data_IF_119053527898
#
_entry.id   IF_119053527898
#
_cell.length_a   1.000
_cell.length_b   1.000
_cell.length_c   1.000
_cell.angle_alpha   90.00
_cell.angle_beta   90.00
_cell.angle_gamma   90.00
#
_symmetry.space_group_name_H-M   'P 1'
#
loop_
_entity.id
_entity.type
_entity.pdbx_description
1 polymer ?
#
# COMPACT_ATOMS: atom_id res chain seq x y z
N UNK A 1 -9.36 -8.09 6.88
CA UNK A 1 -8.29 -7.76 6.37
C UNK A 1 -8.02 -6.21 7.39
N UNK A 2 -6.58 -5.78 7.83
CA UNK A 2 -6.09 -4.35 7.68
C UNK A 2 -4.71 -4.15 7.62
N UNK A 3 -4.52 -2.91 7.18
CA UNK A 3 -3.50 -2.32 6.67
C UNK A 3 -3.58 -0.92 7.73
N UNK A 4 -1.99 -0.95 8.61
CA UNK A 4 -1.89 0.05 8.77
C UNK A 4 -0.40 0.60 8.87
N UNK A 5 -0.30 2.14 8.91
CA UNK A 5 0.74 2.66 8.97
C UNK A 5 1.52 2.97 10.14
N UNK A 6 3.06 2.72 10.09
CA UNK A 6 3.76 2.41 11.74
C UNK A 6 4.04 3.98 12.06
N UNK A 7 3.51 5.57 11.16
CA UNK A 7 3.56 6.57 11.43
C UNK A 7 2.22 7.13 11.67
N UNK A 8 1.79 7.77 12.71
CA UNK A 8 0.50 8.34 13.50
C UNK A 8 0.06 9.36 12.06
N UNK A 9 1.46 10.06 12.00
CA UNK A 9 0.75 11.58 11.29
C UNK A 9 0.26 10.79 9.50
N UNK A 10 0.47 9.71 9.09
CA UNK A 10 0.53 8.83 8.00
C UNK A 10 1.24 10.13 6.66
N UNK A 11 1.96 10.99 7.19
CA UNK A 11 2.73 11.45 6.13
C UNK A 11 4.21 11.31 6.07
N UNK A 12 4.94 10.88 4.99
CA UNK A 12 6.08 10.65 4.51
C UNK A 12 6.59 11.53 3.55
N UNK A 13 7.92 11.52 3.63
CA UNK A 13 8.87 12.32 2.90
C UNK A 13 9.22 11.83 1.67
N UNK A 14 9.86 12.52 0.28
CA UNK A 14 10.36 11.51 -0.61
C UNK A 14 12.02 11.29 -0.57
N UNK A 15 12.44 10.17 -0.76
CA UNK A 15 13.66 9.25 -0.01
C UNK A 15 13.85 8.95 1.05
N UNK A 16 12.46 8.79 1.67
CA UNK A 16 12.59 8.20 3.26
C UNK A 16 11.75 6.71 3.23
N UNK A 17 11.75 6.11 4.40
CA UNK A 17 11.61 4.72 4.03
C UNK A 17 9.99 4.77 5.19
N UNK A 18 8.68 4.28 4.01
CA UNK A 18 7.54 4.18 4.40
C UNK A 18 7.87 2.57 5.48
N UNK A 19 6.98 2.75 6.67
CA UNK A 19 6.65 1.40 7.16
C UNK A 19 5.41 0.71 7.72
N UNK A 20 4.76 -0.07 7.53
CA UNK A 20 3.65 -0.62 8.15
C UNK A 20 3.54 -1.93 8.27
N UNK A 21 2.46 -1.99 8.97
CA UNK A 21 2.05 -3.91 9.18
C UNK A 21 0.40 -4.07 8.37
N UNK A 22 0.15 -5.44 8.12
CA UNK A 22 -1.26 -5.84 7.89
C UNK A 22 -1.05 -7.12 8.28
N UNK A 23 -2.42 -7.49 8.49
CA UNK A 23 -2.85 -8.76 8.51
C UNK A 23 -4.30 -9.10 7.63
N UNK A 24 -4.44 -10.67 7.55
CA UNK A 24 -5.31 -10.98 6.85
C UNK A 24 -6.57 -11.64 8.43
N UNK A 25 -7.90 -11.44 8.49
CA UNK A 25 -8.67 -11.71 9.31
C UNK A 25 -9.89 -12.37 8.61
N UNK A 26 -10.42 -12.88 9.64
CA UNK A 26 -12.12 -13.73 8.91
C UNK A 26 -12.25 -14.39 7.40
N UNK A 27 -11.07 -14.94 7.18
CA UNK A 27 -10.70 -16.08 5.86
C UNK A 27 -10.20 -16.98 6.36
N UNK A 28 -10.40 -18.11 5.96
CA UNK A 28 -8.95 -19.48 6.08
C UNK A 28 -8.05 -19.34 5.14
N UNK A 29 -7.15 -20.07 5.42
CA UNK A 29 -6.12 -20.35 4.42
C UNK A 29 -6.45 -21.32 2.84
N UNK A 30 -7.73 -22.32 3.60
CA UNK A 30 -8.17 -22.82 2.11
C UNK A 30 -8.99 -21.94 0.99
N UNK A 31 -9.36 -20.72 1.54
CA UNK A 31 -10.02 -19.80 0.83
C UNK A 31 -9.19 -18.89 -0.19
N UNK A 32 -8.10 -18.62 0.13
CA UNK A 32 -6.87 -17.84 -0.27
C UNK A 32 -6.33 -18.62 -1.40
N UNK A 33 -5.98 -18.05 -2.49
CA UNK A 33 -4.98 -18.43 -3.55
C UNK A 33 -4.06 -16.94 -3.78
N UNK A 34 -4.31 -16.19 -3.43
CA UNK A 34 -2.70 -14.83 -3.32
C UNK A 34 -3.37 -13.95 -2.05
N UNK A 35 -2.12 -13.27 -2.10
CA UNK A 35 -2.42 -11.75 -1.30
C UNK A 35 -1.23 -11.02 -1.85
N UNK A 36 -1.72 -9.89 -2.02
CA UNK A 36 -1.16 -8.98 -2.81
C UNK A 36 -1.22 -7.43 -1.86
N UNK A 37 -0.01 -7.05 -1.96
CA UNK A 37 0.22 -5.64 -1.09
C UNK A 37 0.99 -4.75 -2.40
N UNK A 38 0.70 -3.58 -2.09
CA UNK A 38 1.11 -2.54 -3.16
C UNK A 38 1.14 -1.22 -3.07
N UNK A 39 2.53 -0.34 -2.66
CA UNK A 39 2.47 0.68 -2.63
C UNK A 39 2.04 1.68 -3.60
N UNK A 40 1.13 2.05 -3.80
CA UNK A 40 0.90 2.77 -5.51
C UNK A 40 0.21 4.27 -5.04
N UNK A 41 0.17 5.27 -5.94
CA UNK A 41 -0.37 6.20 -6.42
C UNK A 41 -1.37 5.96 -7.74
N UNK A 42 -2.53 7.48 -7.75
CA UNK A 42 -3.13 7.01 -8.66
C UNK A 42 -3.73 8.46 -8.97
N UNK A 43 -4.02 9.21 -10.14
CA UNK A 43 -4.78 10.74 -10.38
C UNK A 43 -6.14 10.18 -10.10
N UNK A 44 -7.17 10.79 -9.34
CA UNK A 44 -8.22 10.90 -9.36
C UNK A 44 -8.80 12.69 -9.62
N UNK A 45 -9.86 12.89 -10.25
CA UNK A 45 -10.59 13.88 -10.64
C UNK A 45 -11.36 14.02 -12.20
N UNK A 46 -11.28 15.09 -12.75
CA UNK A 46 -11.54 15.03 -13.88
C UNK A 46 -10.50 14.85 -15.61
N UNK A 47 -11.15 13.76 -15.96
CA UNK A 47 -10.18 13.84 -17.12
C UNK A 47 -9.45 12.06 -17.19
N UNK A 48 -8.52 11.43 -17.67
CA UNK A 48 -8.30 10.09 -17.41
C UNK A 48 -7.37 9.74 -16.24
N UNK A 49 -7.87 8.93 -15.58
CA UNK A 49 -7.37 8.07 -14.25
C UNK A 49 -5.67 6.93 -14.69
N UNK A 50 -4.64 7.51 -14.12
CA UNK A 50 -3.41 7.02 -13.94
C UNK A 50 -2.99 6.27 -12.98
N UNK A 51 -2.64 4.98 -12.70
CA UNK A 51 -2.02 4.23 -11.90
C UNK A 51 -0.93 3.52 -11.97
N UNK A 52 -0.22 3.82 -11.07
CA UNK A 52 1.24 3.42 -10.56
C UNK A 52 1.85 2.78 -9.57
N UNK A 53 2.37 1.51 -9.69
CA UNK A 53 2.44 1.13 -8.53
C UNK A 53 4.22 0.85 -8.23
N UNK A 54 4.15 1.59 -7.27
CA UNK A 54 5.88 2.12 -6.64
C UNK A 54 6.21 0.49 -6.40
N UNK A 55 5.85 0.02 -5.10
CA UNK A 55 6.62 -1.13 -4.52
C UNK A 55 5.61 -2.44 -4.56
N UNK A 56 5.65 -3.18 -4.89
CA UNK A 56 4.82 -4.79 -5.17
C UNK A 56 5.38 -5.79 -4.05
N UNK A 57 4.44 -6.82 -3.37
CA UNK A 57 4.99 -7.91 -2.57
C UNK A 57 3.60 -8.75 -3.01
N UNK A 58 3.94 -9.90 -3.23
CA UNK A 58 2.75 -11.09 -3.44
C UNK A 58 3.14 -12.54 -2.95
N UNK A 59 2.14 -13.05 -1.84
CA UNK A 59 2.11 -14.15 -1.35
C UNK A 59 1.30 -15.57 -2.72
N UNK A 60 1.82 -16.15 -3.14
CA UNK A 60 0.74 -16.84 -3.84
C UNK A 60 0.33 -18.27 -2.73
N UNK A 61 -0.43 -18.96 -3.13
CA UNK A 61 -0.92 -20.52 -2.22
C UNK A 61 -0.06 -20.78 -2.23
N UNK A 62 0.73 -21.67 -2.74
CA UNK A 62 2.08 -22.28 -1.99
C UNK A 62 2.83 -21.54 -1.09
N UNK A 63 3.30 -19.96 -0.85
CA UNK A 63 3.11 -19.58 0.41
C UNK A 63 2.52 -19.69 1.54
N UNK A 64 1.50 -18.85 1.31
CA UNK A 64 0.89 -18.61 2.06
C UNK A 64 0.37 -20.30 3.13
N UNK A 65 0.12 -21.60 2.14
CA UNK A 65 0.21 -22.69 3.04
C UNK A 65 1.29 -23.49 3.98
N UNK A 66 2.73 -22.80 3.04
CA UNK A 66 3.52 -22.84 4.16
C UNK A 66 4.39 -22.00 5.10
N UNK A 67 4.06 -21.17 5.11
CA UNK A 67 3.96 -19.93 6.00
C UNK A 67 3.36 -19.60 7.27
N UNK A 68 1.54 -20.11 6.94
CA UNK A 68 0.28 -19.36 7.25
C UNK A 68 0.17 -18.16 7.28
N UNK A 69 -0.98 -17.97 7.59
CA UNK A 69 -1.19 -15.98 8.29
C UNK A 69 -0.82 -16.00 9.77
N UNK A 70 0.06 -15.27 9.46
CA UNK A 70 1.11 -14.57 10.58
C UNK A 70 -0.33 -13.47 11.27
N UNK A 71 -0.48 -12.99 12.90
CA UNK A 71 -0.86 -12.40 13.38
C UNK A 71 -0.50 -11.15 12.28
N UNK A 72 0.21 -10.64 12.26
CA UNK A 72 0.69 -9.56 12.02
C UNK A 72 2.09 -9.74 10.47
N UNK A 73 2.17 -9.11 9.67
CA UNK A 73 3.05 -8.70 8.53
C UNK A 73 3.58 -8.05 8.64
N UNK A 74 4.69 -7.52 7.77
CA UNK A 74 5.61 -5.82 8.03
C UNK A 74 5.66 -5.57 6.42
N UNK A 75 5.53 -4.58 6.01
CA UNK A 75 5.89 -3.86 4.64
C UNK A 75 6.79 -2.60 5.12
N UNK A 76 8.19 -2.87 4.00
CA UNK A 76 8.78 -1.66 4.34
C UNK A 76 9.41 -1.27 2.27
N UNK A 77 9.32 -0.06 1.97
CA UNK A 77 10.04 0.16 1.19
C UNK A 77 10.42 1.99 1.02
N UNK A 78 11.36 2.33 -0.13
CA UNK A 78 11.71 3.42 0.27
C UNK A 78 11.33 4.00 -0.79
N UNK A 79 10.13 5.50 -0.35
CA UNK A 79 9.61 5.78 -1.49
C UNK A 79 10.50 6.81 -2.08
N UNK A 80 9.62 7.08 -3.65
CA UNK A 80 10.20 7.88 -4.15
C UNK A 80 10.08 9.20 -3.95
N UNK A 81 10.70 10.69 -4.82
CA UNK A 81 11.03 12.20 -4.65
C UNK A 81 9.38 12.22 -5.29
N UNK A 82 9.09 11.59 -6.12
CA UNK A 82 7.84 12.11 -6.62
C UNK A 82 7.15 11.09 -7.29
N UNK A 83 5.96 10.90 -7.80
CA UNK A 83 5.16 12.66 -7.28
C UNK A 83 5.08 12.54 -6.25
N UNK A 84 4.62 13.79 -5.99
CA UNK A 84 3.93 14.29 -4.39
C UNK A 84 2.91 14.30 -4.29
N UNK A 85 2.56 13.72 -3.03
CA UNK A 85 0.74 13.97 -2.85
C UNK A 85 0.12 15.34 -3.57
N UNK A 86 -0.93 15.27 -3.69
CA UNK A 86 -1.58 16.61 -4.13
C UNK A 86 -2.84 16.72 -4.48
N UNK A 87 -3.36 17.52 -4.01
CA UNK A 87 -4.87 17.76 -3.48
C UNK A 87 -5.58 19.02 -4.15
N UNK A 88 -5.82 18.98 -5.73
CA UNK A 88 -6.46 20.03 -6.15
C UNK A 88 -7.72 19.86 -6.64
N UNK A 89 -8.94 20.93 -7.30
CA UNK A 89 -9.84 20.68 -7.75
C UNK A 89 -10.38 20.05 -8.96
N UNK A 90 -9.58 20.01 -9.64
CA UNK A 90 -9.42 19.17 -10.92
C UNK A 90 -9.02 17.89 -11.11
N UNK A 91 -7.94 18.10 -10.26
CA UNK A 91 -6.76 16.12 -9.99
C UNK A 91 -6.43 16.66 -9.22
N UNK A 92 -6.13 15.13 -8.73
CA UNK A 92 -5.35 14.66 -7.08
C UNK A 92 -4.60 13.78 -7.35
N UNK A 93 -3.66 13.56 -6.65
CA UNK A 93 -2.97 12.47 -6.88
C UNK A 93 -2.48 11.81 -5.26
N UNK A 94 -3.10 10.76 -5.50
CA UNK A 94 -3.53 10.26 -4.51
C UNK A 94 -2.63 8.93 -4.07
N UNK A 95 -1.59 8.68 -2.56
CA UNK A 95 -0.82 7.47 -2.40
C UNK A 95 -1.48 6.62 -1.20
N UNK A 96 -1.24 5.40 -1.79
CA UNK A 96 -2.08 4.57 -0.44
C UNK A 96 -1.06 3.38 -0.65
N UNK A 97 -1.31 1.93 0.58
CA UNK A 97 -0.76 0.92 0.50
C UNK A 97 -2.18 0.19 0.33
N UNK A 98 -2.45 -0.41 -0.74
CA UNK A 98 -3.61 -1.03 -1.32
C UNK A 98 -2.93 -3.10 -0.81
N UNK A 99 -3.62 -3.52 0.09
CA UNK A 99 -3.78 -5.36 0.05
C UNK A 99 -4.82 -5.92 -0.33
N UNK A 100 -5.09 -6.50 -1.64
CA UNK A 100 -5.47 -7.25 -2.08
C UNK A 100 -5.48 -8.79 -1.58
N UNK A 101 -7.20 -9.34 -1.20
CA UNK A 101 -6.99 -11.08 -1.35
C UNK A 101 -7.44 -11.45 -2.36
N UNK A 102 -7.26 -12.48 -2.96
CA UNK A 102 -8.00 -13.62 -4.22
C UNK A 102 -8.66 -14.46 -3.80
N UNK A 103 -9.29 -14.60 -3.64
CA UNK A 103 -10.35 -15.82 -3.00
C UNK A 103 -10.48 -17.20 -4.14
N UNK A 104 -10.60 -18.57 -3.97
CA UNK A 104 -10.85 -19.75 -4.30
C UNK A 104 -11.70 -19.52 -5.03
N UNK A 105 -12.81 -19.06 -4.83
CA UNK A 105 -14.51 -18.78 -5.34
C UNK A 105 -14.53 -17.72 -6.77
N UNK A 106 -13.00 -16.95 -6.68
CA UNK A 106 -12.71 -15.91 -8.01
C UNK A 106 -13.10 -14.30 -7.03
N UNK A 107 -13.55 -14.60 -6.14
CA UNK A 107 -13.85 -12.84 -5.52
C UNK A 107 -12.51 -12.24 -5.16
N UNK A 108 -12.63 -11.27 -5.03
CA UNK A 108 -11.24 -10.41 -4.64
C UNK A 108 -12.01 -9.40 -3.43
N UNK A 109 -11.35 -9.27 -2.33
CA UNK A 109 -11.50 -8.38 -1.39
C UNK A 109 -10.27 -7.73 -1.15
N UNK A 110 -10.28 -5.96 -1.52
CA UNK A 110 -9.92 -4.85 -1.78
C UNK A 110 -9.89 -4.18 0.07
N UNK A 111 -8.84 -3.61 0.56
CA UNK A 111 -8.56 -2.36 1.15
C UNK A 111 -7.54 -1.48 0.52
N UNK A 112 -7.71 -0.22 0.78
CA UNK A 112 -6.52 0.94 1.18
C UNK A 112 -6.54 1.74 2.36
N UNK A 113 -5.13 1.66 2.37
CA UNK A 113 -4.68 2.30 3.50
C UNK A 113 -4.27 4.34 2.87
N UNK A 114 -4.50 4.89 3.15
CA UNK A 114 -3.90 6.10 1.86
C UNK A 114 -2.94 6.71 3.06
N UNK A 115 -1.86 7.52 2.36
CA UNK A 115 -0.81 8.02 3.10
C UNK A 115 -0.88 9.64 2.38
N UNK A 116 0.14 10.16 2.75
CA UNK A 116 0.30 11.44 2.47
C UNK A 116 2.29 11.31 2.06
N UNK A 117 2.53 11.72 0.83
CA UNK A 117 4.09 12.35 0.25
C UNK A 117 3.72 13.59 0.36
N UNK A 118 5.02 14.26 1.16
CA UNK A 118 5.58 15.32 1.38
C UNK A 118 6.95 15.29 0.44
N UNK A 119 7.47 16.53 0.13
CA UNK A 119 8.69 16.86 -0.71
C UNK A 119 9.70 16.38 0.84
N UNK A 120 10.74 15.96 0.48
CA UNK A 120 11.94 16.02 1.53
C UNK A 120 12.03 17.49 1.71
N UNK A 121 11.81 18.02 3.01
CA UNK A 121 12.64 19.24 3.54
C UNK A 121 14.27 19.54 3.39
N UNK A 122 15.04 20.31 2.67
CA UNK A 122 15.99 20.34 2.17
C UNK A 122 16.83 20.60 3.94
N UNK A 123 17.51 19.51 3.65
CA UNK A 123 18.66 19.25 5.13
C UNK A 123 19.23 20.57 5.28
N UNK A 124 18.91 21.76 6.15
CA UNK A 124 19.74 23.08 6.65
C UNK A 124 21.01 22.71 6.79
N UNK A 125 22.10 22.07 6.12
CA UNK A 125 23.64 22.33 6.80
C UNK A 125 23.48 23.61 7.22
N UNK A 126 24.15 23.43 8.78
CA UNK A 126 24.67 24.14 9.62
C UNK A 126 26.08 24.01 9.66
#
# INVERSE_FOLDING_TARGET
MNVALCRADGIYQGGTNLAARWRVSRVTLDQLQAIEISVLWYTDGKGDQDLHVHHFERLDESQIQRTGLADEHRLTCELPATPLSYHGHLISVRWCIRMRLFLSDGREIVTEQPFYLAASSPSTLV
#
